data_IF_835932078070
#
_entry.id   IF_835932078070
#
_cell.length_a   1.000
_cell.length_b   1.000
_cell.length_c   1.000
_cell.angle_alpha   90.00
_cell.angle_beta   90.00
_cell.angle_gamma   90.00
#
_symmetry.space_group_name_H-M   'P 1'
#
loop_
_entity.id
_entity.type
_entity.pdbx_description
1 polymer ?
#
# COMPACT_ATOMS: atom_id res chain seq x y z
N UNK A 1 -33.48 11.68 1.81
CA UNK A 1 -32.56 11.34 0.62
C UNK A 1 -31.42 11.16 1.93
N UNK A 2 -31.07 10.09 2.27
CA UNK A 2 -29.96 10.42 2.95
C UNK A 2 -27.93 10.79 1.73
N UNK A 3 -27.75 11.95 1.96
CA UNK A 3 -26.84 11.56 1.37
C UNK A 3 -25.53 11.49 1.70
N UNK A 4 -25.26 9.90 1.14
CA UNK A 4 -24.01 9.40 1.42
C UNK A 4 -22.84 9.75 1.02
N UNK A 5 -21.81 10.58 2.11
CA UNK A 5 -21.33 11.47 1.31
C UNK A 5 -19.90 11.02 2.04
N UNK A 6 -19.63 9.26 1.97
CA UNK A 6 -18.82 9.05 2.72
C UNK A 6 -17.60 8.77 1.38
N UNK A 7 -18.22 9.50 0.23
CA UNK A 7 -16.78 9.37 -0.87
C UNK A 7 -15.84 10.20 -0.49
N UNK A 8 -16.23 11.52 0.64
CA UNK A 8 -15.44 12.70 0.37
C UNK A 8 -14.87 13.14 1.73
N UNK A 9 -14.12 11.69 2.02
CA UNK A 9 -13.50 12.03 3.10
C UNK A 9 -12.02 11.71 2.57
N UNK A 10 -11.39 12.45 2.94
CA UNK A 10 -9.88 12.89 2.33
C UNK A 10 -9.31 12.22 3.88
N UNK A 11 -8.24 11.13 3.87
CA UNK A 11 -7.33 11.14 5.22
C UNK A 11 -6.72 10.25 4.69
N UNK A 12 -7.23 8.58 4.86
CA UNK A 12 -5.84 7.51 5.48
C UNK A 12 -6.44 6.54 4.25
N UNK A 13 -5.34 6.14 4.15
CA UNK A 13 -5.44 4.37 4.12
C UNK A 13 -5.80 2.82 4.83
N UNK A 14 -5.85 1.68 4.32
CA UNK A 14 -6.02 0.93 5.33
C UNK A 14 -5.50 1.06 6.14
N UNK A 15 -3.81 1.06 5.95
CA UNK A 15 -3.57 0.92 7.09
C UNK A 15 -3.05 1.43 8.23
N UNK A 16 -3.48 2.87 8.22
CA UNK A 16 -3.85 3.92 8.92
C UNK A 16 -5.21 4.19 9.40
N UNK A 17 -5.96 3.45 8.85
CA UNK A 17 -7.62 2.91 9.29
C UNK A 17 -7.14 1.66 10.49
N UNK A 18 -6.69 0.77 10.24
CA UNK A 18 -6.14 -0.12 11.09
C UNK A 18 -5.11 0.18 12.25
N UNK A 19 -4.27 1.04 12.50
CA UNK A 19 -3.81 1.65 13.28
C UNK A 19 -4.48 2.89 14.45
N UNK A 20 -5.85 3.43 13.59
CA UNK A 20 -6.59 4.25 14.19
C UNK A 20 -7.95 3.65 15.26
N UNK A 21 -8.14 2.30 14.41
CA UNK A 21 -8.76 1.28 15.14
C UNK A 21 -8.65 0.46 16.30
N UNK A 22 -7.14 0.41 16.26
CA UNK A 22 -6.42 -0.36 17.33
C UNK A 22 -6.43 -1.97 16.79
N UNK A 23 -6.81 -2.13 15.16
CA UNK A 23 -6.78 -3.60 14.90
C UNK A 23 -7.99 -3.68 13.62
N UNK A 24 -8.03 -4.95 13.29
CA UNK A 24 -9.09 -5.15 12.40
C UNK A 24 -10.64 -5.31 13.64
N UNK A 25 -11.25 -5.83 12.46
CA UNK A 25 -12.91 -5.46 12.90
C UNK A 25 -13.60 -4.41 12.64
N UNK A 26 -13.09 -3.29 11.85
CA UNK A 26 -14.31 -2.23 11.20
C UNK A 26 -14.34 -2.52 9.51
N UNK A 27 -15.21 -1.62 9.30
CA UNK A 27 -15.87 -1.49 7.94
C UNK A 27 -15.44 -0.45 6.91
N UNK A 28 -15.25 -1.06 5.50
CA UNK A 28 -14.74 -0.18 4.81
C UNK A 28 -15.65 -0.83 3.55
N UNK A 29 -15.62 0.66 2.36
CA UNK A 29 -16.14 0.35 0.99
C UNK A 29 -14.83 0.72 0.20
N UNK A 30 -14.80 -0.03 -1.29
CA UNK A 30 -13.35 0.68 -1.69
C UNK A 30 -14.92 1.60 -2.89
N UNK A 31 -14.52 2.94 -3.89
CA UNK A 31 -14.63 4.01 -4.13
C UNK A 31 -15.82 3.54 -5.48
N UNK A 32 -14.78 2.22 -6.25
CA UNK A 32 -14.81 1.61 -7.40
C UNK A 32 -15.70 0.47 -7.04
N UNK A 33 -16.78 0.19 -6.29
CA UNK A 33 -17.42 -0.99 -5.46
C UNK A 33 -18.51 -0.79 -5.03
N UNK A 34 -19.50 -0.20 -5.91
CA UNK A 34 -20.68 0.00 -5.89
C UNK A 34 -21.63 -0.35 -4.65
N UNK A 35 -22.09 -1.70 -4.74
CA UNK A 35 -22.91 -1.86 -3.98
C UNK A 35 -22.53 -3.32 -3.05
N UNK A 36 -21.28 -3.17 -2.57
CA UNK A 36 -20.66 -3.98 -1.28
C UNK A 36 -19.73 -3.13 -0.68
N UNK A 37 -19.82 -4.10 0.44
CA UNK A 37 -19.31 -3.01 1.92
C UNK A 37 -18.03 -4.36 2.56
N UNK A 38 -16.87 -4.29 3.09
CA UNK A 38 -16.06 -5.23 3.31
C UNK A 38 -15.88 -5.06 5.00
N UNK A 39 -15.81 -6.17 5.55
CA UNK A 39 -15.09 -6.04 7.38
C UNK A 39 -13.33 -6.13 7.18
N UNK A 40 -12.85 -5.80 7.64
CA UNK A 40 -11.18 -6.28 7.82
C UNK A 40 -11.30 -6.85 8.77
N UNK A 41 -10.99 -8.19 8.56
CA UNK A 41 -10.67 -9.56 9.63
C UNK A 41 -8.86 -9.81 10.30
N UNK A 42 -8.49 -9.29 9.09
CA UNK A 42 -6.84 -9.50 9.45
C UNK A 42 -5.57 -8.88 8.58
N UNK A 43 -4.80 -8.28 9.59
CA UNK A 43 -4.04 -7.56 8.77
C UNK A 43 -2.22 -8.41 9.36
N UNK A 44 -1.69 -8.84 8.22
CA UNK A 44 -0.04 -8.82 8.84
C UNK A 44 0.91 -8.02 9.48
N UNK A 45 1.85 -8.64 9.60
CA UNK A 45 2.84 -7.84 10.36
C UNK A 45 3.54 -6.61 10.07
N UNK A 46 3.41 -5.84 10.70
CA UNK A 46 3.95 -4.76 10.52
C UNK A 46 5.13 -4.33 10.31
N UNK A 47 6.23 -4.10 9.44
CA UNK A 47 7.76 -4.24 9.33
C UNK A 47 8.47 -3.42 9.14
N UNK A 48 7.95 -2.40 8.54
CA UNK A 48 8.13 -1.00 8.47
C UNK A 48 7.63 0.22 9.34
N UNK A 49 7.83 1.66 9.20
CA UNK A 49 7.42 3.01 9.83
C UNK A 49 6.34 3.16 8.53
N UNK A 50 5.22 3.87 9.20
CA UNK A 50 4.41 4.49 8.21
C UNK A 50 4.41 5.05 6.91
N UNK A 51 3.72 5.15 6.40
CA UNK A 51 2.38 5.49 6.05
C UNK A 51 2.49 3.78 5.61
N UNK A 52 2.96 3.24 4.96
CA UNK A 52 2.64 1.73 3.60
C UNK A 52 3.27 0.44 4.76
N UNK A 53 4.42 0.94 5.95
CA UNK A 53 4.31 -0.34 6.79
C UNK A 53 4.97 -1.41 6.61
N UNK A 54 5.42 -1.20 5.29
CA UNK A 54 6.14 -2.64 4.64
C UNK A 54 5.11 -3.48 3.84
N UNK A 55 4.13 -3.24 3.35
CA UNK A 55 3.13 -3.78 2.88
C UNK A 55 2.51 -5.11 3.63
N UNK A 56 1.86 -5.16 4.60
CA UNK A 56 1.32 -6.47 5.02
C UNK A 56 0.58 -6.81 4.04
N UNK A 57 0.23 -8.42 4.11
CA UNK A 57 -1.73 -8.85 3.72
C UNK A 57 -2.42 -8.06 4.48
N UNK A 58 -3.46 -8.05 3.80
CA UNK A 58 -4.68 -7.59 4.60
C UNK A 58 -5.88 -8.56 4.37
N UNK A 59 -6.54 -9.10 5.53
CA UNK A 59 -7.57 -9.99 4.83
C UNK A 59 -8.74 -9.83 4.90
N UNK A 60 -9.93 -9.55 4.48
CA UNK A 60 -11.51 -9.14 4.47
C UNK A 60 -12.29 -9.94 4.38
N UNK A 61 -13.61 -9.98 5.13
CA UNK A 61 -15.02 -10.78 4.10
C UNK A 61 -15.48 -9.39 3.59
N UNK A 62 -16.24 -9.86 2.59
CA UNK A 62 -17.22 -8.91 1.48
C UNK A 62 -19.03 -9.65 1.38
N UNK A 63 -19.18 -8.67 1.94
CA UNK A 63 -20.55 -8.09 2.20
C UNK A 63 -21.23 -7.42 0.64
N UNK A 64 -22.96 -7.82 0.65
CA UNK A 64 -23.64 -6.90 -0.01
C UNK A 64 -24.35 -5.82 1.07
N UNK A 65 -24.92 -5.14 0.45
CA UNK A 65 -25.74 -3.76 1.39
C UNK A 65 -26.48 -5.13 2.31
N UNK A 66 -27.04 -5.64 2.26
CA UNK A 66 -28.22 -6.82 2.94
C UNK A 66 -27.70 -7.53 3.72
N UNK A 67 -26.09 -7.82 3.71
CA UNK A 67 -25.46 -8.72 4.41
C UNK A 67 -25.42 -10.11 4.24
N UNK A 68 -25.96 -10.12 2.64
CA UNK A 68 -25.12 -11.51 2.12
C UNK A 68 -23.45 -11.20 1.96
N UNK A 69 -23.16 -12.33 2.54
CA UNK A 69 -21.94 -12.47 2.04
C UNK A 69 -21.66 -13.47 0.52
N UNK A 70 -20.71 -12.50 0.19
CA UNK A 70 -20.22 -12.25 -1.25
C UNK A 70 -18.53 -13.10 -1.19
N UNK A 71 -17.59 -13.13 -0.76
CA UNK A 71 -16.31 -13.51 -0.70
C UNK A 71 -15.58 -13.63 0.94
N UNK A 72 -15.44 -14.69 1.49
CA UNK A 72 -15.18 -14.76 2.51
C UNK A 72 -13.40 -14.61 2.53
N UNK A 73 -12.97 -14.20 3.68
CA UNK A 73 -10.92 -14.28 3.60
C UNK A 73 -10.39 -13.59 2.32
N UNK A 74 -10.75 -12.51 2.09
CA UNK A 74 -10.38 -12.58 0.77
C UNK A 74 -9.17 -11.53 0.61
N UNK A 75 -8.38 -11.09 0.22
CA UNK A 75 -7.25 -10.47 -0.04
C UNK A 75 -7.56 -9.01 -0.24
N UNK A 76 -7.23 -8.19 0.74
CA UNK A 76 -7.64 -6.30 0.64
C UNK A 76 -6.76 -6.33 -0.47
N UNK A 77 -7.27 -5.61 -2.08
CA UNK A 77 -6.48 -4.84 -2.75
C UNK A 77 -6.35 -3.72 -2.67
N UNK A 78 -4.65 -3.76 -2.71
CA UNK A 78 -4.21 -1.60 -2.71
C UNK A 78 -4.22 -1.31 -1.42
N UNK A 79 -3.60 -1.92 -0.09
CA UNK A 79 -4.63 -1.16 1.09
C UNK A 79 -3.75 -0.21 1.51
N UNK A 80 -2.84 0.37 0.84
CA UNK A 80 -1.51 1.87 1.11
C UNK A 80 -1.89 2.56 0.22
N UNK A 81 -2.67 2.19 -0.79
CA UNK A 81 -3.49 3.43 -1.61
C UNK A 81 -4.42 4.30 -1.26
N UNK A 82 -4.19 5.99 -1.15
CA UNK A 82 -5.08 6.61 -0.85
C UNK A 82 -6.41 6.98 -1.57
N UNK A 83 -7.40 7.37 -1.37
CA UNK A 83 -8.60 7.18 -2.08
C UNK A 83 -9.42 6.36 -2.69
N UNK A 84 -8.57 5.06 -2.57
CA UNK A 84 -9.57 3.93 -3.02
C UNK A 84 -10.12 3.18 -1.56
N UNK A 85 -9.84 3.41 -0.47
CA UNK A 85 -11.20 2.70 0.13
C UNK A 85 -11.46 3.71 1.14
N UNK A 86 -12.95 3.58 1.91
CA UNK A 86 -13.15 4.56 2.56
C UNK A 86 -13.71 3.63 3.86
N UNK A 87 -13.31 4.30 5.06
CA UNK A 87 -14.10 3.78 6.09
C UNK A 87 -15.42 3.98 5.97
N UNK A 88 -16.15 2.95 6.99
CA UNK A 88 -17.61 3.14 7.04
C UNK A 88 -18.00 3.23 8.45
N UNK A 89 -18.97 3.26 9.35
CA UNK A 89 -19.78 3.18 10.11
C UNK A 89 -20.32 0.97 9.93
N UNK A 90 -20.52 0.69 11.02
CA UNK A 90 -20.79 -0.79 10.61
C UNK A 90 -22.36 -0.54 10.69
N UNK A 91 -22.96 -1.30 9.38
CA UNK A 91 -24.19 -1.43 8.99
C UNK A 91 -24.96 -2.05 9.66
N UNK A 92 -26.22 -1.61 10.07
CA UNK A 92 -27.24 -2.18 10.98
C UNK A 92 -27.25 -3.66 11.05
N UNK A 93 -27.75 -4.54 9.97
CA UNK A 93 -27.50 -5.63 10.01
C UNK A 93 -26.79 -6.91 10.63
N UNK A 94 -24.95 -6.11 10.79
CA UNK A 94 -23.97 -6.28 10.89
C UNK A 94 -24.21 -6.92 12.71
N UNK A 95 -24.98 -6.54 13.25
CA UNK A 95 -25.12 -6.75 14.47
C UNK A 95 -25.62 -7.90 15.13
N UNK A 96 -26.78 -8.32 13.85
CA UNK A 96 -27.61 -9.31 14.09
C UNK A 96 -26.97 -10.55 13.28
N UNK A 97 -26.10 -10.43 12.17
CA UNK A 97 -25.77 -11.05 11.88
C UNK A 97 -24.71 -11.88 12.48
N UNK A 98 -24.50 -13.63 11.99
CA UNK A 98 -23.36 -14.37 12.67
C UNK A 98 -21.90 -13.62 11.99
N UNK A 99 -21.37 -12.46 12.08
CA UNK A 99 -20.20 -12.35 11.55
C UNK A 99 -18.92 -13.15 12.22
N UNK A 100 -17.81 -13.53 11.11
CA UNK A 100 -17.03 -14.51 11.66
C UNK A 100 -16.58 -13.49 12.84
N UNK A 101 -16.07 -14.46 13.90
CA UNK A 101 -15.07 -14.05 15.29
C UNK A 101 -13.70 -13.50 14.28
N UNK A 102 -12.66 -12.50 15.40
CA UNK A 102 -11.74 -12.10 14.72
C UNK A 102 -10.67 -13.40 14.85
N UNK A 103 -10.71 -13.93 16.17
CA UNK A 103 -9.98 -14.88 16.24
C UNK A 103 -10.39 -16.47 15.86
N UNK A 104 -11.10 -16.69 15.00
CA UNK A 104 -11.37 -17.78 13.89
C UNK A 104 -10.15 -18.39 13.50
N UNK A 105 -9.37 -19.30 13.74
CA UNK A 105 -8.09 -20.39 13.33
C UNK A 105 -7.99 -20.56 11.42
N UNK A 106 -9.50 -20.05 11.02
CA UNK A 106 -9.55 -19.86 9.86
C UNK A 106 -8.24 -18.91 9.03
N UNK A 107 -9.08 -17.93 9.67
CA UNK A 107 -8.11 -16.15 9.65
C UNK A 107 -6.67 -16.45 9.60
N UNK A 108 -6.50 -17.49 10.14
CA UNK A 108 -4.54 -17.31 10.72
C UNK A 108 -4.17 -18.40 9.36
N UNK A 109 -4.96 -19.86 9.17
CA UNK A 109 -4.57 -19.94 8.18
C UNK A 109 -4.37 -19.87 6.82
N UNK A 110 -6.05 -18.79 6.18
CA UNK A 110 -5.67 -17.98 5.33
C UNK A 110 -4.91 -16.94 4.98
N UNK A 111 -4.42 -16.49 5.85
CA UNK A 111 -3.06 -15.09 6.09
C UNK A 111 -1.96 -16.14 5.73
N UNK A 112 -1.26 -17.38 6.65
CA UNK A 112 -0.70 -18.06 6.18
C UNK A 112 -0.59 -18.47 4.50
N UNK A 113 -1.36 -19.04 4.13
CA UNK A 113 -1.93 -19.37 2.68
C UNK A 113 -1.49 -18.34 1.47
N UNK A 114 -2.04 -16.64 2.21
CA UNK A 114 -1.72 -15.64 1.46
C UNK A 114 -0.18 -15.02 1.44
N UNK A 115 0.16 -15.21 2.42
CA UNK A 115 1.67 -15.04 2.51
C UNK A 115 2.36 -16.34 1.68
N UNK A 116 1.96 -17.00 1.49
CA UNK A 116 2.85 -18.23 0.64
C UNK A 116 2.80 -18.10 -0.80
N UNK A 117 1.14 -17.68 -0.74
CA UNK A 117 0.87 -17.13 -2.58
C UNK A 117 1.84 -15.89 -2.75
N UNK A 118 2.20 -15.08 -2.31
CA UNK A 118 2.41 -13.89 -1.92
C UNK A 118 4.22 -13.79 -2.64
N UNK A 119 4.71 -14.83 -1.62
CA UNK A 119 6.05 -15.18 -1.68
C UNK A 119 6.37 -15.78 -3.21
N UNK A 120 5.07 -16.98 -3.54
CA UNK A 120 5.36 -17.71 -4.65
C UNK A 120 4.89 -16.60 -5.99
N UNK A 121 4.02 -15.68 -6.00
CA UNK A 121 4.05 -14.95 -7.38
C UNK A 121 4.99 -13.73 -7.00
N UNK A 122 5.81 -13.46 -5.89
CA UNK A 122 6.84 -12.29 -5.30
C UNK A 122 8.20 -12.68 -5.83
N UNK A 123 8.27 -13.63 -6.88
CA UNK A 123 9.40 -13.79 -7.76
C UNK A 123 9.05 -12.50 -9.31
N UNK A 124 7.91 -11.95 -8.58
CA UNK A 124 7.99 -10.10 -9.56
C UNK A 124 6.65 -9.47 -8.67
N UNK A 125 7.34 -8.55 -8.41
CA UNK A 125 6.35 -7.35 -7.93
C UNK A 125 6.61 -7.26 -6.29
N UNK A 126 8.27 -7.30 -5.69
CA UNK A 126 8.39 -5.74 -5.28
C UNK A 126 9.63 -5.35 -6.44
N UNK A 127 9.46 -4.50 -7.13
CA UNK A 127 10.30 -3.39 -7.66
C UNK A 127 11.71 -2.84 -6.60
N UNK A 128 11.65 -3.93 -5.24
CA UNK A 128 13.22 -3.61 -5.04
C UNK A 128 13.67 -3.63 -6.00
N UNK A 129 14.27 -2.08 -6.25
CA UNK A 129 15.90 -2.10 -7.48
C UNK A 129 16.65 -3.31 -7.71
N UNK A 130 16.09 -4.49 -8.00
CA UNK A 130 17.22 -5.36 -8.22
C UNK A 130 17.37 -5.21 -10.07
N UNK A 131 18.01 -4.16 -10.11
CA UNK A 131 19.19 -4.57 -11.53
C UNK A 131 19.94 -4.45 -10.78
N UNK A 132 20.54 -5.99 -11.60
CA UNK A 132 22.01 -6.64 -10.92
C UNK A 132 23.17 -5.78 -11.39
N UNK A 133 23.85 -5.44 -9.64
CA UNK A 133 25.48 -4.89 -9.44
C UNK A 133 25.98 -4.14 -10.36
N UNK A 134 25.09 -2.41 -10.74
CA UNK A 134 26.03 -1.68 -11.04
C UNK A 134 25.98 -0.69 -10.31
N UNK A 135 27.63 -0.35 -9.78
CA UNK A 135 28.23 1.01 -9.23
C UNK A 135 27.19 1.95 -9.27
N UNK A 136 26.16 2.43 -8.13
CA UNK A 136 25.48 4.05 -8.40
C UNK A 136 25.75 4.77 -7.94
N UNK A 137 25.88 5.80 -8.73
CA UNK A 137 26.34 7.24 -7.65
C UNK A 137 25.32 8.25 -7.22
N UNK A 138 25.44 8.28 -5.91
CA UNK A 138 24.46 9.39 -5.63
C UNK A 138 24.40 11.08 -6.07
N UNK A 139 23.63 11.84 -6.05
CA UNK A 139 23.41 13.00 -6.28
C UNK A 139 22.72 13.65 -5.01
N UNK A 140 23.67 15.10 -5.03
CA UNK A 140 22.88 15.69 -4.18
C UNK A 140 22.53 17.06 -4.70
N UNK A 141 21.14 17.10 -4.93
CA UNK A 141 20.49 17.70 -5.76
C UNK A 141 19.70 18.44 -4.88
N UNK A 142 19.76 20.08 -4.80
CA UNK A 142 18.70 20.88 -4.25
C UNK A 142 17.41 20.21 -4.79
N UNK A 143 16.47 20.59 -4.03
CA UNK A 143 14.60 20.96 -4.70
C UNK A 143 14.44 21.44 -5.99
N UNK A 144 15.13 23.15 -5.88
CA UNK A 144 14.89 23.79 -6.94
C UNK A 144 15.88 23.51 -8.04
N UNK A 145 16.39 22.13 -8.27
CA UNK A 145 17.36 21.88 -9.27
C UNK A 145 16.95 20.34 -9.52
N UNK A 146 15.46 19.97 -9.50
CA UNK A 146 15.54 18.57 -9.35
C UNK A 146 14.70 18.43 -11.27
N UNK A 147 14.65 19.47 -11.69
CA UNK A 147 14.37 19.21 -13.46
C UNK A 147 15.81 19.24 -14.20
N UNK A 148 16.99 19.65 -13.45
CA UNK A 148 18.34 19.18 -14.25
C UNK A 148 18.43 17.99 -14.00
N UNK A 149 18.48 17.58 -12.92
CA UNK A 149 18.94 16.11 -12.58
C UNK A 149 17.55 14.85 -13.35
N UNK A 150 16.76 15.19 -13.64
CA UNK A 150 15.71 14.54 -14.45
C UNK A 150 16.45 14.72 -15.92
N UNK A 151 16.67 15.99 -16.31
CA UNK A 151 16.85 16.24 -17.78
C UNK A 151 18.38 15.36 -18.39
N UNK A 152 19.67 14.98 -17.09
CA UNK A 152 20.30 14.13 -17.26
C UNK A 152 19.90 12.63 -16.83
N UNK A 153 18.84 12.15 -16.55
CA UNK A 153 18.67 10.81 -17.15
C UNK A 153 18.78 9.96 -15.35
N UNK A 154 18.92 11.10 -14.15
CA UNK A 154 18.96 10.50 -12.75
C UNK A 154 17.62 10.13 -12.09
N UNK A 155 17.38 8.95 -12.13
CA UNK A 155 16.59 8.75 -11.06
C UNK A 155 16.35 8.68 -9.45
N UNK A 156 14.94 9.11 -8.88
CA UNK A 156 14.77 9.54 -7.85
C UNK A 156 14.42 8.35 -6.80
N UNK A 157 15.42 8.01 -6.51
CA UNK A 157 15.53 7.07 -4.77
C UNK A 157 14.64 7.79 -3.54
N UNK A 158 13.34 7.08 -3.38
CA UNK A 158 12.75 7.29 -2.19
C UNK A 158 13.41 6.63 -0.71
N UNK A 159 13.73 5.91 -1.47
CA UNK A 159 14.79 5.19 0.22
C UNK A 159 16.26 6.05 0.70
N UNK A 160 16.63 6.38 -0.43
CA UNK A 160 17.69 7.50 0.21
C UNK A 160 17.09 8.75 -0.20
N UNK A 161 16.22 9.33 -0.32
CA UNK A 161 15.68 10.61 -0.56
C UNK A 161 16.76 11.65 -1.63
N UNK A 162 16.97 10.85 -2.32
CA UNK A 162 18.21 11.22 -3.20
C UNK A 162 17.94 10.55 -4.70
N UNK A 163 18.39 12.11 -5.93
CA UNK A 163 18.77 11.10 -6.79
C UNK A 163 19.79 10.18 -7.58
N UNK A 164 19.94 9.43 -8.19
CA UNK A 164 21.25 8.55 -8.42
C UNK A 164 20.84 8.42 -9.96
N UNK A 165 22.34 8.14 -10.24
CA UNK A 165 22.82 7.74 -11.57
C UNK A 165 23.56 5.98 -11.37
N UNK A 166 23.07 5.35 -12.44
CA UNK A 166 23.73 4.29 -12.87
C UNK A 166 25.30 4.27 -13.39
N UNK A 167 26.68 3.64 -12.55
CA UNK A 167 27.76 3.89 -12.79
C UNK A 167 28.46 4.07 -13.87
N UNK A 168 27.68 2.70 -14.83
CA UNK A 168 27.86 2.92 -15.87
C UNK A 168 27.53 3.75 -16.99
N UNK A 169 26.59 4.57 -16.90
CA UNK A 169 26.58 6.06 -17.35
C UNK A 169 26.95 7.04 -17.88
N UNK A 170 28.47 6.76 -18.01
CA UNK A 170 29.66 8.26 -18.19
C UNK A 170 28.94 9.01 -18.62
N UNK A 171 27.58 9.36 -19.49
CA UNK A 171 27.40 10.48 -20.51
C UNK A 171 26.58 11.46 -19.11
N UNK A 172 25.76 10.65 -18.45
CA UNK A 172 24.89 11.30 -17.23
C UNK A 172 25.96 11.55 -15.97
N UNK A 173 26.96 10.78 -15.65
CA UNK A 173 28.15 11.37 -14.58
C UNK A 173 28.18 12.36 -15.01
N UNK A 174 28.79 12.62 -16.33
CA UNK A 174 29.81 13.55 -16.63
C UNK A 174 28.60 14.65 -16.78
N UNK A 175 27.80 14.98 -17.12
CA UNK A 175 26.30 16.23 -16.66
C UNK A 175 26.41 16.36 -15.66
N UNK A 176 26.49 15.15 -14.85
CA UNK A 176 26.42 15.14 -13.32
C UNK A 176 27.38 16.30 -12.75
N UNK A 177 28.05 16.00 -12.94
CA UNK A 177 29.72 16.33 -12.63
C UNK A 177 29.81 18.02 -13.44
N UNK A 178 29.18 18.70 -14.39
CA UNK A 178 29.38 19.78 -15.42
C UNK A 178 28.52 20.65 -14.33
N UNK A 179 27.56 19.86 -14.08
CA UNK A 179 26.26 20.70 -12.94
C UNK A 179 26.75 21.14 -11.51
N UNK A 180 27.78 20.18 -11.26
CA UNK A 180 28.22 20.36 -9.97
C UNK A 180 27.09 19.70 -8.66
N UNK A 181 26.38 18.54 -9.13
CA UNK A 181 25.16 17.75 -8.66
C UNK A 181 25.84 16.58 -7.95
N UNK A 182 27.28 16.15 -8.25
CA UNK A 182 27.51 15.03 -7.44
C UNK A 182 27.91 14.68 -5.49
N UNK A 183 27.80 13.83 -5.06
CA UNK A 183 28.10 14.16 -3.31
C UNK A 183 29.99 13.49 -4.04
N UNK A 184 30.73 14.45 -3.63
CA UNK A 184 32.40 13.85 -3.54
C UNK A 184 32.36 12.61 -1.92
#
# INVERSE_FOLDING_TARGET
MQKDDWRDSDGDNVFEMLVANGGPGFWVRRITWGRTLARIVRVGIFTKPPPYFGNPPVLMDVYDLEGGLKEDLAMLPVPGTYKTWRRIEAPLWAEQAKLRPLDDPAIDIALVALDRRRGKKGGKAAHADSTPQGVRVLLSVPYARKDEAKGIGARWSPTDKSWWLPADDNSALSKAQALGLLVV
#
